data_IF_442801541179
#
_entry.id   IF_442801541179
#
_cell.length_a   1.000
_cell.length_b   1.000
_cell.length_c   1.000
_cell.angle_alpha   90.00
_cell.angle_beta   90.00
_cell.angle_gamma   90.00
#
_symmetry.space_group_name_H-M   'P 1'
#
loop_
_entity.id
_entity.type
_entity.pdbx_description
1 polymer ?
#
# COMPACT_ATOMS: atom_id res chain seq x y z
N UNK A 1 55.82 -42.81 49.30
CA UNK A 1 54.75 -43.27 48.24
C UNK A 1 54.39 -42.02 47.34
N UNK A 2 54.69 -42.77 46.12
CA UNK A 2 54.84 -41.56 45.33
C UNK A 2 53.97 -41.74 44.08
N UNK A 3 54.13 -40.35 43.67
CA UNK A 3 52.79 -39.86 42.21
C UNK A 3 52.98 -40.73 41.21
N UNK A 4 52.03 -40.73 40.58
CA UNK A 4 51.54 -41.32 39.09
C UNK A 4 50.90 -39.87 38.27
N UNK A 5 51.32 -39.58 37.48
CA UNK A 5 50.52 -38.25 36.67
C UNK A 5 49.37 -38.94 35.83
N UNK A 6 48.21 -38.15 35.40
CA UNK A 6 47.23 -38.86 34.57
C UNK A 6 47.35 -37.94 33.04
N UNK A 7 47.06 -38.15 32.24
CA UNK A 7 47.76 -37.92 30.78
C UNK A 7 46.24 -37.30 30.31
N UNK A 8 46.35 -35.97 30.19
CA UNK A 8 45.13 -35.54 29.08
C UNK A 8 45.14 -35.98 27.90
N UNK A 9 44.16 -36.56 27.50
CA UNK A 9 44.09 -37.03 25.79
C UNK A 9 43.54 -35.34 25.32
N UNK A 10 43.55 -34.85 24.26
CA UNK A 10 43.15 -33.18 23.80
C UNK A 10 42.30 -33.77 22.75
N UNK A 11 40.89 -33.86 22.98
CA UNK A 11 40.21 -34.29 21.54
C UNK A 11 39.79 -32.99 20.91
N UNK A 12 40.79 -32.52 19.75
CA UNK A 12 40.78 -31.58 18.76
C UNK A 12 38.90 -31.46 17.86
N UNK A 13 38.38 -31.19 18.66
CA UNK A 13 37.35 -30.60 17.72
C UNK A 13 37.18 -29.47 16.60
N UNK A 14 37.12 -30.00 15.58
CA UNK A 14 37.22 -29.07 14.09
C UNK A 14 36.28 -28.83 14.11
N UNK A 15 36.19 -27.19 14.19
CA UNK A 15 34.69 -26.44 14.16
C UNK A 15 34.33 -26.40 12.66
N UNK A 16 33.24 -26.68 12.08
CA UNK A 16 33.00 -26.19 11.05
C UNK A 16 32.45 -24.97 10.86
N UNK A 17 33.33 -23.92 10.95
CA UNK A 17 32.62 -22.51 10.53
C UNK A 17 31.73 -22.73 9.35
N UNK A 18 30.40 -22.40 9.91
CA UNK A 18 29.20 -22.20 8.94
C UNK A 18 29.51 -20.77 8.61
N UNK A 19 29.37 -20.15 7.35
CA UNK A 19 28.95 -18.90 6.82
C UNK A 19 28.60 -18.34 7.89
N UNK A 20 28.31 -17.04 8.37
CA UNK A 20 26.88 -16.66 9.07
C UNK A 20 26.69 -15.56 7.60
N UNK A 21 25.02 -16.01 7.72
CA UNK A 21 24.09 -14.98 7.01
C UNK A 21 24.15 -13.45 6.96
N UNK A 22 25.28 -13.13 6.76
CA UNK A 22 25.38 -11.42 7.29
C UNK A 22 25.15 -10.50 6.43
N UNK A 23 24.79 -11.22 5.39
CA UNK A 23 24.18 -9.65 4.23
C UNK A 23 22.85 -9.71 4.36
N UNK A 24 22.01 -10.61 4.77
CA UNK A 24 20.37 -10.12 4.93
C UNK A 24 20.21 -9.40 6.06
N UNK A 25 20.46 -9.61 6.77
CA UNK A 25 20.19 -8.72 8.04
C UNK A 25 20.99 -7.34 8.20
N UNK A 26 22.09 -6.97 7.20
CA UNK A 26 22.17 -5.53 7.03
C UNK A 26 21.37 -4.59 6.25
N UNK A 27 21.09 -5.71 5.08
CA UNK A 27 20.20 -4.88 4.13
C UNK A 27 18.97 -4.34 5.13
N UNK A 28 17.96 -5.60 5.29
CA UNK A 28 17.02 -5.20 6.09
C UNK A 28 16.96 -4.42 7.27
N UNK A 29 18.05 -4.19 8.04
CA UNK A 29 18.22 -3.04 8.78
C UNK A 29 18.44 -1.72 8.22
N UNK A 30 18.83 -1.60 7.28
CA UNK A 30 19.17 -0.23 6.27
C UNK A 30 18.04 0.52 5.70
N UNK A 31 17.13 -0.45 5.03
CA UNK A 31 15.49 -0.09 4.59
C UNK A 31 15.01 -0.34 6.00
N UNK A 32 15.30 -0.90 7.17
CA UNK A 32 14.22 0.10 8.50
C UNK A 32 14.70 1.54 9.32
N UNK A 33 15.87 2.03 8.56
CA UNK A 33 16.58 2.89 9.04
C UNK A 33 15.80 4.15 8.04
N UNK A 34 15.97 3.35 6.69
CA UNK A 34 15.01 4.28 6.15
C UNK A 34 13.58 5.03 6.07
N UNK A 35 12.77 3.84 6.86
CA UNK A 35 11.93 4.61 7.23
C UNK A 35 11.35 4.94 8.30
N UNK A 36 12.56 4.72 9.65
CA UNK A 36 12.66 5.25 10.66
C UNK A 36 12.56 7.17 10.91
N UNK A 37 13.69 7.15 9.53
CA UNK A 37 13.96 8.07 8.78
C UNK A 37 12.79 9.28 8.28
N UNK A 38 11.88 8.62 7.89
CA UNK A 38 10.75 9.14 7.17
C UNK A 38 9.44 9.06 8.06
N UNK A 39 9.03 8.74 9.03
CA UNK A 39 8.37 8.88 10.66
C UNK A 39 9.12 9.74 11.08
N UNK A 40 10.50 10.35 10.82
CA UNK A 40 10.56 11.86 11.89
C UNK A 40 10.41 12.86 10.47
N UNK A 41 10.11 12.63 8.98
CA UNK A 41 9.87 13.39 8.41
C UNK A 41 9.36 15.05 8.78
N UNK A 42 9.29 16.06 8.39
CA UNK A 42 8.46 17.30 8.64
C UNK A 42 7.52 17.24 7.78
N UNK A 43 7.52 16.64 6.21
CA UNK A 43 6.15 16.12 6.06
C UNK A 43 5.46 15.47 6.31
N UNK A 44 3.98 15.98 6.27
CA UNK A 44 2.98 15.11 6.93
C UNK A 44 2.24 14.16 6.27
N UNK A 45 2.77 13.84 4.71
CA UNK A 45 2.03 13.16 3.91
C UNK A 45 3.35 11.78 4.24
N UNK A 46 4.32 12.43 4.29
CA UNK A 46 5.70 10.99 3.98
C UNK A 46 5.59 10.71 5.36
N UNK A 47 5.28 11.28 6.79
CA UNK A 47 5.24 10.56 7.77
C UNK A 47 4.27 9.75 7.94
N UNK A 48 2.95 10.46 7.75
CA UNK A 48 1.99 9.35 7.72
C UNK A 48 2.09 7.85 6.95
N UNK A 49 2.22 8.33 5.95
CA UNK A 49 2.95 6.86 4.56
C UNK A 49 3.69 5.82 5.23
N UNK A 50 4.88 6.53 6.14
CA UNK A 50 5.76 6.11 6.96
C UNK A 50 4.85 5.22 8.07
N UNK A 51 4.28 5.68 8.54
CA UNK A 51 3.24 5.08 9.78
C UNK A 51 2.62 3.84 9.24
N UNK A 52 1.99 4.42 7.89
CA UNK A 52 1.13 2.99 7.53
C UNK A 52 1.74 1.83 6.95
N UNK A 53 2.85 1.88 6.88
CA UNK A 53 4.17 0.79 6.28
C UNK A 53 4.86 -0.07 7.54
N UNK A 54 4.88 1.40 8.72
CA UNK A 54 5.07 0.55 10.11
C UNK A 54 4.36 -0.73 10.51
N UNK A 55 3.24 0.04 10.32
CA UNK A 55 1.87 -0.95 11.38
C UNK A 55 1.42 -2.13 9.73
N UNK A 56 1.77 -1.95 8.51
CA UNK A 56 1.66 -2.80 7.44
C UNK A 56 2.95 -4.31 7.89
N UNK A 57 3.90 -3.45 8.76
CA UNK A 57 4.78 -4.38 8.70
C UNK A 57 5.02 -4.85 10.35
N UNK A 58 3.95 -4.64 10.85
CA UNK A 58 4.25 -4.80 12.30
C UNK A 58 5.11 -4.41 13.40
N UNK A 59 5.29 -3.11 13.40
CA UNK A 59 5.99 -1.76 13.83
C UNK A 59 5.02 -0.95 14.72
N UNK A 60 4.05 -1.56 15.42
CA UNK A 60 2.80 -0.96 16.19
C UNK A 60 3.07 0.39 17.18
N UNK A 61 4.22 -0.21 17.76
CA UNK A 61 4.60 0.61 18.94
C UNK A 61 5.13 2.12 18.34
N UNK A 62 5.99 1.82 17.27
CA UNK A 62 6.50 3.13 16.77
C UNK A 62 5.64 4.23 16.15
N UNK A 63 4.64 3.33 15.26
CA UNK A 63 3.63 4.10 14.48
C UNK A 63 2.44 5.07 15.61
N UNK A 64 2.36 3.70 16.77
CA UNK A 64 1.71 4.78 17.82
C UNK A 64 1.95 6.25 18.62
N UNK A 65 3.16 5.91 18.65
CA UNK A 65 4.14 7.25 19.11
C UNK A 65 3.86 7.87 18.24
N UNK A 66 4.29 7.91 17.16
CA UNK A 66 4.33 8.94 16.16
C UNK A 66 3.05 9.61 15.49
N UNK A 67 1.44 8.62 15.88
CA UNK A 67 0.32 9.20 15.20
C UNK A 67 -0.20 9.92 16.48
N UNK A 68 0.02 9.53 17.32
CA UNK A 68 0.32 10.18 19.01
C UNK A 68 0.78 11.82 19.05
N UNK A 69 2.02 11.86 18.58
CA UNK A 69 2.57 13.37 18.68
C UNK A 69 1.91 14.52 17.24
N UNK A 70 1.96 13.70 16.36
CA UNK A 70 1.17 14.28 15.25
C UNK A 70 -0.60 14.78 15.91
N UNK A 71 -1.28 13.95 15.97
CA UNK A 71 -2.19 14.31 16.27
C UNK A 71 -2.51 15.75 17.49
N UNK A 72 -1.58 15.79 18.08
CA UNK A 72 -1.83 16.97 19.16
C UNK A 72 -1.58 18.15 18.34
N UNK A 73 -0.81 17.97 17.30
CA UNK A 73 -0.52 19.24 16.48
C UNK A 73 -1.48 19.32 15.18
N UNK A 74 -1.85 18.38 14.68
CA UNK A 74 -2.47 18.76 13.08
C UNK A 74 -4.10 18.60 13.43
N UNK A 75 -4.66 17.97 14.57
CA UNK A 75 -6.00 17.53 14.69
C UNK A 75 -7.01 18.77 14.30
N UNK A 76 -6.56 19.94 14.76
CA UNK A 76 -7.60 21.33 14.13
C UNK A 76 -7.35 21.38 12.52
N UNK A 77 -5.82 20.50 11.67
CA UNK A 77 -6.06 21.30 10.83
C UNK A 77 -7.03 19.86 9.14
N UNK A 78 -7.90 20.36 8.33
CA UNK A 78 -8.61 19.57 7.64
C UNK A 78 -7.47 18.61 6.79
N UNK A 79 -8.03 17.69 6.30
CA UNK A 79 -7.50 16.61 5.79
C UNK A 79 -6.39 15.88 6.53
N UNK A 80 -5.56 16.91 7.36
CA UNK A 80 -4.65 16.19 8.13
C UNK A 80 -4.97 14.95 9.44
N UNK A 81 -6.07 15.80 9.91
CA UNK A 81 -6.51 15.20 10.91
C UNK A 81 -7.62 13.64 10.48
N UNK A 82 -7.87 13.44 9.39
CA UNK A 82 -8.36 12.31 8.50
C UNK A 82 -7.76 11.74 7.88
N UNK A 83 -6.30 11.54 7.76
CA UNK A 83 -5.20 10.73 7.59
C UNK A 83 -4.77 10.12 9.19
N UNK A 84 -4.88 11.15 10.33
CA UNK A 84 -4.04 10.46 11.25
C UNK A 84 -5.33 9.91 11.83
N UNK A 85 -6.48 10.36 11.71
CA UNK A 85 -7.66 9.07 11.95
C UNK A 85 -7.59 7.74 11.54
N UNK A 86 -7.08 7.63 9.25
CA UNK A 86 -7.29 6.44 9.22
C UNK A 86 -5.85 5.55 9.86
N UNK A 87 -5.00 5.92 10.32
CA UNK A 87 -3.65 5.25 10.59
C UNK A 87 -4.35 5.13 12.52
N UNK A 88 -5.20 6.36 13.39
CA UNK A 88 -5.81 5.45 14.52
C UNK A 88 -6.45 4.27 14.02
N UNK A 89 -7.31 3.97 13.32
CA UNK A 89 -8.17 2.62 13.17
C UNK A 89 -7.50 1.76 12.84
N UNK A 90 -6.53 1.92 12.13
CA UNK A 90 -5.43 0.42 11.84
C UNK A 90 -4.78 0.68 12.78
N UNK A 91 -4.38 1.19 13.84
CA UNK A 91 -3.67 0.85 15.40
C UNK A 91 -4.58 0.17 16.54
N UNK A 92 -5.93 0.32 16.18
CA UNK A 92 -6.82 0.09 16.99
C UNK A 92 -6.86 -1.51 16.92
N UNK A 93 -7.25 -2.18 18.33
CA UNK A 93 -7.28 -3.64 18.25
C UNK A 93 -8.64 -3.72 18.77
N UNK A 94 -9.49 -3.19 20.08
CA UNK A 94 -11.05 -2.81 20.21
C UNK A 94 -11.74 -2.51 18.88
N UNK A 95 -12.83 -3.10 18.92
CA UNK A 95 -13.82 -3.05 17.73
C UNK A 95 -14.87 -1.60 18.37
N UNK A 96 -14.71 -1.23 19.29
CA UNK A 96 -15.67 -0.22 19.96
C UNK A 96 -14.87 1.53 19.83
N UNK A 97 -13.40 1.29 19.55
CA UNK A 97 -12.36 2.04 19.41
C UNK A 97 -12.57 2.18 17.63
N UNK A 98 -12.59 1.49 16.94
CA UNK A 98 -12.77 1.40 15.64
C UNK A 98 -13.91 2.07 14.89
N UNK A 99 -15.00 1.27 15.29
CA UNK A 99 -16.13 1.80 15.52
C UNK A 99 -16.72 3.60 15.67
N UNK A 100 -16.02 3.90 17.12
CA UNK A 100 -15.54 5.91 17.33
C UNK A 100 -15.03 6.16 16.08
N UNK A 101 -14.13 5.89 15.24
CA UNK A 101 -13.31 6.35 14.57
C UNK A 101 -13.78 6.30 12.80
N UNK A 102 -15.02 5.19 12.96
CA UNK A 102 -15.13 5.05 11.55
C UNK A 102 -16.82 6.40 11.98
N UNK A 103 -17.77 6.93 12.62
CA UNK A 103 -18.32 7.42 13.25
C UNK A 103 -17.41 8.71 12.56
N UNK A 104 -16.46 9.10 13.26
CA UNK A 104 -15.18 10.44 13.00
C UNK A 104 -15.49 10.57 11.05
N UNK A 105 -14.91 9.43 10.64
CA UNK A 105 -14.98 9.68 9.12
C UNK A 105 -16.28 9.67 8.39
N UNK A 106 -17.76 9.39 8.57
CA UNK A 106 -18.47 8.92 8.21
C UNK A 106 -19.14 10.40 8.57
N UNK A 107 -19.33 11.32 9.73
CA UNK A 107 -19.85 12.34 9.63
C UNK A 107 -18.74 13.23 9.37
N UNK A 108 -17.62 13.08 8.91
CA UNK A 108 -16.94 14.44 8.18
C UNK A 108 -16.89 14.32 6.47
N UNK A 109 -17.79 12.85 6.42
CA UNK A 109 -18.13 12.68 4.54
C UNK A 109 -19.42 13.18 4.45
N UNK A 110 -20.10 12.97 5.47
CA UNK A 110 -21.83 13.88 5.48
C UNK A 110 -21.55 15.02 5.95
N UNK A 111 -20.50 15.81 5.90
CA UNK A 111 -20.90 17.33 6.22
C UNK A 111 -20.79 17.79 5.40
N UNK A 112 -22.00 18.65 4.62
CA UNK A 112 -22.04 19.51 3.46
C UNK A 112 -21.20 20.28 3.90
N UNK A 113 -20.40 20.37 2.21
CA UNK A 113 -19.21 21.50 2.17
C UNK A 113 -18.18 21.35 3.36
N UNK A 114 -18.14 20.51 3.97
CA UNK A 114 -16.62 20.05 4.79
C UNK A 114 -15.47 20.01 3.78
N UNK A 115 -14.39 20.69 4.60
CA UNK A 115 -12.96 20.83 4.45
C UNK A 115 -12.19 18.93 3.99
N UNK A 116 -12.87 18.58 4.95
CA UNK A 116 -12.50 16.72 5.26
C UNK A 116 -13.17 15.84 3.99
N UNK A 117 -14.36 16.58 3.21
CA UNK A 117 -15.28 15.53 2.87
C UNK A 117 -14.25 14.79 1.68
N UNK A 118 -13.99 15.46 1.21
CA UNK A 118 -12.99 14.07 0.15
C UNK A 118 -12.32 13.18 0.64
N UNK A 119 -11.36 13.62 1.42
CA UNK A 119 -10.23 12.76 1.95
C UNK A 119 -11.29 12.08 3.39
N UNK A 120 -12.07 12.23 3.73
CA UNK A 120 -12.82 11.36 4.66
C UNK A 120 -13.67 10.18 3.09
N UNK A 121 -13.92 10.46 2.32
CA UNK A 121 -14.44 9.46 1.37
C UNK A 121 -13.43 8.49 1.13
N UNK A 122 -12.26 8.85 0.20
CA UNK A 122 -11.15 8.45 0.17
C UNK A 122 -10.46 7.36 1.26
N UNK A 123 -10.73 7.47 2.53
CA UNK A 123 -10.13 7.05 3.66
C UNK A 123 -11.24 5.80 3.77
N UNK A 124 -12.32 6.45 3.90
CA UNK A 124 -13.54 5.07 4.35
C UNK A 124 -13.56 4.38 3.45
N UNK A 125 -13.00 4.75 1.81
CA UNK A 125 -12.93 3.60 0.81
C UNK A 125 -11.92 2.30 0.98
N UNK A 126 -10.53 3.43 1.58
CA UNK A 126 -9.01 2.54 2.02
C UNK A 126 -9.78 1.62 3.25
N UNK A 127 -10.20 2.26 3.98
CA UNK A 127 -10.45 1.34 4.88
C UNK A 127 -11.96 0.45 5.03
N UNK A 128 -12.03 -0.06 3.51
CA UNK A 128 -13.00 -0.88 3.08
C UNK A 128 -14.68 -0.79 3.63
N UNK A 129 -15.26 0.23 4.50
CA UNK A 129 -16.08 0.79 4.63
C UNK A 129 -17.48 0.74 2.93
N UNK A 130 -18.31 -0.12 3.89
CA UNK A 130 -19.69 -0.19 2.89
C UNK A 130 -20.38 1.36 2.42
N UNK A 131 -20.49 1.73 1.50
CA UNK A 131 -21.02 2.86 1.52
C UNK A 131 -22.49 2.65 1.12
N UNK A 132 -23.01 1.57 0.93
CA UNK A 132 -24.24 1.13 0.68
C UNK A 132 -25.20 1.26 2.18
N UNK A 133 -24.36 1.69 3.36
CA UNK A 133 -24.88 1.60 4.26
C UNK A 133 -25.10 2.71 4.74
N UNK A 134 -24.82 4.17 3.71
CA UNK A 134 -25.04 5.80 3.78
C UNK A 134 -26.48 6.04 3.26
N UNK A 135 -26.80 7.16 3.29
CA UNK A 135 -27.64 7.90 2.22
C UNK A 135 -27.75 7.62 1.03
N UNK A 136 -28.70 7.03 0.42
CA UNK A 136 -27.96 6.76 -1.16
C UNK A 136 -28.30 8.64 -1.94
N UNK A 137 -29.49 9.38 -1.60
CA UNK A 137 -29.06 10.54 -2.45
C UNK A 137 -27.71 11.66 -2.18
N UNK A 138 -27.30 11.28 -1.56
CA UNK A 138 -25.98 11.61 -0.97
C UNK A 138 -24.82 11.21 -1.65
N UNK A 139 -25.04 9.97 -2.36
CA UNK A 139 -24.29 8.89 -2.69
C UNK A 139 -24.41 8.98 -4.01
N UNK A 140 -25.35 9.21 -4.74
CA UNK A 140 -26.03 9.15 -5.84
C UNK A 140 -25.58 10.66 -6.67
N UNK A 141 -25.74 12.14 -5.99
CA UNK A 141 -24.85 13.22 -5.87
C UNK A 141 -23.57 13.33 -6.22
N UNK A 142 -22.89 12.81 -4.77
CA UNK A 142 -21.51 12.66 -4.89
C UNK A 142 -20.80 11.34 -6.20
N UNK A 143 -21.43 10.59 -6.77
CA UNK A 143 -21.07 10.10 -7.61
C UNK A 143 -21.15 10.96 -9.32
N UNK A 144 -22.16 11.52 -9.51
CA UNK A 144 -22.56 12.25 -10.25
C UNK A 144 -21.44 13.38 -10.57
N UNK A 145 -21.38 14.04 -9.38
CA UNK A 145 -20.04 14.92 -9.60
C UNK A 145 -19.03 14.47 -10.17
N UNK A 146 -18.25 13.43 -10.58
CA UNK A 146 -17.22 12.91 -11.31
C UNK A 146 -16.03 12.96 -10.33
N UNK A 147 -14.66 13.43 -11.27
CA UNK A 147 -13.79 13.36 -10.36
C UNK A 147 -13.29 12.30 -9.40
N UNK A 148 -11.94 13.08 -8.16
CA UNK A 148 -11.55 12.16 -6.96
C UNK A 148 -13.16 12.00 -5.94
N UNK A 149 -14.06 12.91 -6.14
CA UNK A 149 -15.25 12.43 -5.23
C UNK A 149 -16.06 11.36 -5.95
N UNK A 150 -16.19 11.23 -7.04
CA UNK A 150 -17.17 10.29 -7.91
C UNK A 150 -16.86 9.08 -7.79
N UNK A 151 -15.18 9.51 -8.06
CA UNK A 151 -14.50 7.58 -7.88
C UNK A 151 -13.93 7.54 -6.33
N UNK A 152 -13.86 8.02 -5.68
CA UNK A 152 -13.67 7.25 -4.29
C UNK A 152 -15.27 7.06 -3.78
N UNK A 153 -16.39 7.16 -3.93
CA UNK A 153 -17.65 6.98 -3.38
C UNK A 153 -17.75 5.81 -4.64
N UNK A 154 -17.76 5.71 -6.29
CA UNK A 154 -17.77 4.64 -6.70
C UNK A 154 -16.76 3.64 -6.33
N UNK A 155 -15.75 3.27 -5.77
CA UNK A 155 -15.35 2.60 -4.72
C UNK A 155 -15.67 2.27 -3.66
N UNK A 156 -15.97 2.72 -3.26
CA UNK A 156 -16.66 2.40 -1.47
C UNK A 156 -18.00 1.83 -2.06
N UNK A 157 -18.52 2.24 -2.71
CA UNK A 157 -20.14 1.14 -3.37
C UNK A 157 -19.30 -0.08 -4.09
N UNK A 158 -18.27 -0.18 -4.50
CA UNK A 158 -17.60 -1.27 -4.45
C UNK A 158 -17.77 -2.55 -3.41
N UNK A 159 -17.49 -2.09 -2.55
CA UNK A 159 -17.03 -2.96 -1.16
C UNK A 159 -18.43 -3.30 -0.75
N UNK A 160 -18.42 -4.62 -0.39
CA UNK A 160 -19.23 -5.38 0.28
C UNK A 160 -19.96 -5.05 1.93
N UNK A 161 -21.08 -5.05 2.36
CA UNK A 161 -21.43 -4.92 3.04
C UNK A 161 -21.45 -5.97 4.13
N UNK A 162 -21.26 -7.16 3.64
CA UNK A 162 -21.37 -8.45 4.61
C UNK A 162 -20.10 -8.56 3.93
N UNK A 163 -18.82 -9.03 5.04
CA UNK A 163 -17.78 -9.92 4.52
C UNK A 163 -17.74 -11.21 4.17
N UNK A 164 -19.10 -11.99 4.31
CA UNK A 164 -19.23 -13.15 3.13
C UNK A 164 -19.64 -13.04 1.85
N UNK A 165 -19.82 -12.04 1.17
CA UNK A 165 -20.43 -11.34 -0.36
C UNK A 165 -19.13 -11.00 -0.60
N UNK A 166 -18.75 -11.51 -1.76
CA UNK A 166 -17.49 -10.47 -2.46
C UNK A 166 -17.86 -9.38 -2.80
N UNK A 167 -17.04 -8.82 -3.41
CA UNK A 167 -17.13 -7.26 -3.72
C UNK A 167 -17.41 -7.13 -5.10
N UNK A 168 -18.03 -6.15 -5.17
CA UNK A 168 -18.73 -5.87 -6.84
C UNK A 168 -17.53 -4.63 -7.63
N UNK A 169 -16.55 -4.97 -8.43
CA UNK A 169 -15.81 -4.11 -9.03
C UNK A 169 -16.07 -3.54 -10.11
N UNK A 170 -17.33 -3.33 -11.00
CA UNK A 170 -17.71 -3.47 -11.87
C UNK A 170 -17.97 -1.90 -12.43
N UNK A 171 -18.25 -1.06 -11.39
CA UNK A 171 -18.89 0.84 -11.53
C UNK A 171 -17.21 1.00 -11.31
N UNK A 172 -15.84 0.12 -11.01
CA UNK A 172 -14.84 0.87 -10.76
C UNK A 172 -13.72 0.50 -12.16
N UNK A 173 -14.27 -0.94 -12.62
CA UNK A 173 -13.80 -1.31 -14.21
C UNK A 173 -14.43 -0.44 -15.27
N UNK A 174 -15.53 0.15 -15.27
CA UNK A 174 -16.36 0.98 -15.90
C UNK A 174 -15.58 2.44 -16.09
N UNK A 175 -15.05 3.23 -14.80
CA UNK A 175 -13.77 4.19 -14.98
C UNK A 175 -12.49 4.10 -15.23
N UNK A 176 -12.65 2.70 -15.93
CA UNK A 176 -11.05 2.72 -16.48
C UNK A 176 -11.13 3.26 -17.74
N UNK A 177 -12.32 3.57 -18.59
CA UNK A 177 -12.53 4.01 -19.56
C UNK A 177 -12.98 6.07 -19.05
N UNK A 178 -12.69 6.64 -18.07
CA UNK A 178 -13.32 7.86 -17.86
C UNK A 178 -12.19 8.67 -17.86
N UNK A 179 -11.74 9.66 -17.44
CA UNK A 179 -10.86 10.95 -17.63
C UNK A 179 -9.64 10.09 -16.70
N UNK A 180 -8.00 10.79 -16.99
CA UNK A 180 -7.28 10.82 -16.22
C UNK A 180 -7.15 10.80 -14.76
N UNK A 181 -7.88 11.26 -14.29
CA UNK A 181 -8.00 11.23 -12.52
C UNK A 181 -9.28 9.58 -12.32
N UNK A 182 -10.17 9.87 -12.58
CA UNK A 182 -10.87 8.64 -12.68
C UNK A 182 -10.23 7.28 -12.99
N UNK A 183 -10.16 7.05 -14.20
CA UNK A 183 -9.16 6.09 -14.23
C UNK A 183 -8.10 5.55 -13.35
N UNK A 184 -7.09 6.49 -12.84
CA UNK A 184 -6.00 6.54 -11.57
C UNK A 184 -6.53 6.27 -10.70
N UNK A 185 -7.83 6.82 -9.86
CA UNK A 185 -8.68 6.42 -8.62
C UNK A 185 -9.12 5.17 -8.75
N UNK A 186 -9.78 4.42 -9.91
CA UNK A 186 -10.50 3.34 -9.72
C UNK A 186 -9.42 2.14 -9.98
N UNK A 187 -8.65 2.44 -10.90
CA UNK A 187 -6.79 1.60 -10.72
C UNK A 187 -6.60 1.26 -9.44
N UNK A 188 -6.26 2.39 -8.45
CA UNK A 188 -5.93 2.27 -7.10
C UNK A 188 -7.25 1.55 -5.92
N UNK A 189 -8.18 2.18 -6.33
CA UNK A 189 -9.23 1.65 -5.63
C UNK A 189 -9.36 -0.38 -5.94
N UNK A 190 -9.59 -0.49 -7.55
CA UNK A 190 -9.09 -1.94 -7.61
C UNK A 190 -7.97 -2.98 -7.03
N UNK A 191 -7.23 -2.22 -6.54
CA UNK A 191 -6.05 -3.22 -5.77
C UNK A 191 -6.56 -3.31 -3.89
N UNK A 192 -7.73 -2.88 -3.68
CA UNK A 192 -8.21 -2.81 -2.64
C UNK A 192 -9.07 -3.78 -2.03
N UNK A 193 -9.44 -3.93 -3.08
CA UNK A 193 -11.12 -5.01 -3.34
C UNK A 193 -10.29 -6.22 -3.45
N UNK A 194 -11.47 -7.37 -3.38
CA UNK A 194 -11.13 -9.09 -3.64
C UNK A 194 -10.44 -9.34 -4.98
N UNK A 195 -9.80 -10.33 -5.10
CA UNK A 195 -9.20 -10.73 -6.83
C UNK A 195 -10.39 -10.68 -7.68
N UNK A 196 -9.98 -10.08 -8.66
CA UNK A 196 -10.81 -9.95 -9.56
C UNK A 196 -11.09 -11.42 -10.49
N UNK A 197 -11.64 -12.06 -11.16
CA UNK A 197 -12.40 -12.96 -12.13
C UNK A 197 -11.13 -12.43 -13.32
N UNK A 198 -10.41 -13.72 -14.01
CA UNK A 198 -9.92 -13.86 -15.04
C UNK A 198 -10.34 -13.04 -16.18
N UNK A 199 -11.79 -12.50 -16.45
CA UNK A 199 -12.40 -11.55 -17.28
C UNK A 199 -12.21 -10.16 -16.87
N UNK A 200 -12.39 -10.13 -15.54
CA UNK A 200 -12.20 -8.47 -15.09
C UNK A 200 -10.98 -8.04 -15.19
N UNK A 201 -9.96 -8.95 -15.13
CA UNK A 201 -8.24 -8.74 -14.98
C UNK A 201 -8.18 -8.26 -16.36
N UNK A 202 -8.76 -8.93 -17.35
CA UNK A 202 -8.63 -8.71 -18.92
C UNK A 202 -8.65 -7.76 -19.45
N UNK A 203 -9.80 -6.83 -18.40
CA UNK A 203 -10.52 -5.68 -18.72
C UNK A 203 -9.71 -4.31 -18.07
N UNK A 204 -9.21 -4.87 -17.08
CA UNK A 204 -8.20 -3.78 -16.36
C UNK A 204 -6.68 -3.93 -17.00
N UNK A 205 -6.02 -4.99 -17.66
CA UNK A 205 -5.03 -5.23 -18.14
C UNK A 205 -5.03 -4.45 -19.15
N UNK A 206 -6.08 -4.44 -20.42
CA UNK A 206 -6.37 -4.05 -21.70
C UNK A 206 -5.99 -2.42 -21.73
N UNK A 207 -6.74 -1.90 -20.65
CA UNK A 207 -6.91 -0.57 -20.42
C UNK A 207 -5.13 -0.09 -20.01
N UNK A 208 -4.81 -1.05 -19.28
CA UNK A 208 -3.27 -0.72 -18.56
C UNK A 208 -2.36 -0.41 -20.10
N UNK A 209 -2.42 -1.35 -21.01
CA UNK A 209 -1.62 -1.71 -22.10
C UNK A 209 -2.23 -0.74 -23.08
N UNK A 210 -3.09 -0.11 -23.30
CA UNK A 210 -3.48 1.18 -24.24
C UNK A 210 -3.20 2.40 -23.35
N UNK A 211 -3.15 2.41 -22.25
CA UNK A 211 -2.87 4.22 -21.44
C UNK A 211 -1.32 4.77 -22.36
N UNK A 212 -1.05 5.74 -22.51
CA UNK A 212 -0.04 6.55 -22.62
C UNK A 212 -0.08 8.03 -22.08
N UNK A 213 -0.95 8.29 -21.21
CA UNK A 213 0.03 9.09 -19.80
C UNK A 213 0.19 8.50 -18.93
N UNK A 214 1.34 9.09 -18.42
CA UNK A 214 2.55 8.32 -17.71
C UNK A 214 1.84 7.46 -16.15
N UNK A 215 1.24 8.94 -15.44
CA UNK A 215 0.28 8.82 -14.34
C UNK A 215 -0.56 7.65 -14.24
N UNK A 216 -1.77 7.85 -14.83
CA UNK A 216 -2.94 7.07 -15.27
C UNK A 216 -2.26 5.58 -15.46
N UNK A 217 -1.31 5.13 -16.63
CA UNK A 217 -0.56 4.03 -16.98
C UNK A 217 -0.23 3.28 -15.89
N UNK A 218 0.98 3.83 -14.99
CA UNK A 218 1.03 3.69 -13.31
C UNK A 218 0.18 2.77 -12.85
N UNK A 219 -0.78 3.32 -12.31
CA UNK A 219 -1.74 3.00 -11.43
C UNK A 219 -2.77 1.46 -12.42
N UNK A 220 -2.75 1.72 -13.81
CA UNK A 220 -3.16 0.41 -14.15
C UNK A 220 -2.21 -0.89 -14.22
N UNK A 221 -0.98 -0.23 -14.35
CA UNK A 221 -0.05 -1.01 -14.61
C UNK A 221 0.17 -1.73 -13.48
N UNK A 222 0.30 -1.17 -12.58
CA UNK A 222 0.47 -1.65 -10.96
C UNK A 222 -0.70 -2.63 -10.47
N UNK A 223 -2.06 -1.98 -10.45
CA UNK A 223 -3.19 -2.67 -10.37
C UNK A 223 -3.19 -3.82 -10.91
N UNK A 224 -2.68 -4.08 -12.42
CA UNK A 224 -3.19 -5.36 -13.12
C UNK A 224 -1.89 -6.57 -12.88
N UNK A 225 -0.55 -5.94 -12.46
CA UNK A 225 0.52 -6.35 -12.04
C UNK A 225 0.25 -7.25 -10.56
N UNK A 226 -0.49 -6.77 -9.70
CA UNK A 226 -0.72 -6.60 -8.21
C UNK A 226 -2.06 -7.98 -8.46
N UNK A 227 -3.07 -7.59 -9.05
CA UNK A 227 -4.28 -8.45 -9.14
C UNK A 227 -3.80 -9.56 -10.05
N UNK A 228 -2.97 -9.55 -11.03
CA UNK A 228 -2.98 -11.09 -11.88
C UNK A 228 -2.99 -12.34 -10.98
N UNK A 229 -3.68 -13.48 -10.91
CA UNK A 229 -3.69 -14.69 -10.57
C UNK A 229 -3.07 -15.38 -11.66
N UNK A 230 -2.32 -16.50 -10.62
CA UNK A 230 -1.18 -17.83 -11.31
C UNK A 230 -2.56 -18.42 -12.11
N UNK A 231 -3.52 -18.44 -11.71
CA UNK A 231 -4.75 -19.52 -12.11
C UNK A 231 -5.39 -18.91 -13.74
N UNK A 232 -4.89 -17.77 -14.43
CA UNK A 232 -5.07 -17.19 -15.43
C UNK A 232 -4.00 -17.45 -16.56
N UNK A 233 -4.05 -18.90 -16.87
CA UNK A 233 -3.02 -19.16 -17.33
C UNK A 233 -3.34 -18.80 -18.94
N UNK A 234 -4.16 -18.61 -19.17
CA UNK A 234 -4.78 -18.41 -20.79
C UNK A 234 -4.06 -17.01 -20.86
N UNK A 235 -3.89 -15.95 -20.09
CA UNK A 235 -3.52 -14.16 -19.72
C UNK A 235 -2.01 -14.17 -19.58
N UNK A 236 -1.01 -15.37 -19.37
CA UNK A 236 0.36 -14.74 -18.79
C UNK A 236 1.06 -14.23 -20.20
N UNK A 237 0.21 -14.00 -21.28
CA UNK A 237 1.24 -13.37 -22.47
C UNK A 237 1.08 -11.87 -22.05
N UNK A 238 -0.32 -11.47 -21.89
CA UNK A 238 -0.66 -10.35 -21.40
C UNK A 238 -0.02 -9.74 -20.30
N UNK A 239 -0.20 -10.69 -19.10
CA UNK A 239 0.84 -10.15 -17.79
C UNK A 239 2.35 -9.98 -18.07
N UNK A 240 3.15 -11.32 -18.66
CA UNK A 240 4.28 -11.05 -19.57
C UNK A 240 4.61 -9.05 -19.67
N UNK A 241 3.52 -8.83 -20.72
CA UNK A 241 4.10 -7.34 -21.44
C UNK A 241 3.55 -6.06 -20.17
N UNK A 242 2.24 -6.69 -19.63
CA UNK A 242 2.11 -5.63 -18.72
C UNK A 242 3.30 -5.19 -17.13
N UNK A 243 4.20 -6.61 -17.27
CA UNK A 243 5.30 -6.60 -16.25
C UNK A 243 6.08 -5.70 -17.37
N UNK A 244 6.35 -5.75 -18.30
CA UNK A 244 7.69 -5.34 -19.39
C UNK A 244 7.31 -3.64 -19.39
N UNK A 245 6.08 -3.22 -19.66
CA UNK A 245 5.94 -1.80 -19.55
C UNK A 245 6.04 -1.42 -17.93
N UNK A 246 5.36 -1.95 -16.78
CA UNK A 246 5.59 -1.94 -15.68
C UNK A 246 6.83 -1.59 -15.11
N UNK A 247 7.82 -2.45 -15.87
CA UNK A 247 9.40 -2.12 -15.65
C UNK A 247 9.94 -0.70 -16.51
N UNK A 248 9.17 -0.30 -16.95
CA UNK A 248 10.04 0.68 -18.06
C UNK A 248 9.69 2.14 -17.46
N UNK A 249 8.84 2.13 -16.09
CA UNK A 249 8.47 3.26 -15.34
C UNK A 249 9.56 3.29 -14.59
N UNK A 250 10.53 2.41 -14.32
CA UNK A 250 11.68 2.93 -13.52
C UNK A 250 12.50 3.61 -13.62
N UNK A 251 12.32 4.80 -15.40
CA UNK A 251 13.17 5.89 -15.79
C UNK A 251 12.08 6.73 -15.40
N UNK A 252 11.04 7.04 -14.88
CA UNK A 252 9.92 8.09 -14.35
C UNK A 252 11.19 8.73 -13.30
N UNK A 253 10.67 10.09 -12.88
CA UNK A 253 11.20 11.27 -12.21
C UNK A 253 10.23 11.58 -11.93
N UNK A 254 8.71 10.98 -11.80
CA UNK A 254 7.13 11.69 -11.22
C UNK A 254 7.35 10.38 -10.09
N UNK A 255 6.75 11.34 -8.78
CA UNK A 255 6.78 11.11 -7.73
C UNK A 255 5.92 9.54 -7.36
N UNK A 256 4.93 10.39 -7.79
CA UNK A 256 3.69 9.03 -7.89
C UNK A 256 4.12 8.19 -8.72
N UNK A 257 4.42 8.15 -9.98
CA UNK A 257 4.59 7.22 -10.35
C UNK A 257 5.59 6.22 -10.03
N UNK A 258 7.13 6.71 -9.71
CA UNK A 258 7.81 5.90 -8.66
C UNK A 258 6.76 5.24 -7.43
N UNK A 259 6.12 5.62 -6.56
CA UNK A 259 5.77 5.22 -5.42
C UNK A 259 4.76 4.18 -5.95
N UNK A 260 4.08 4.01 -6.42
CA UNK A 260 3.12 3.52 -7.87
C UNK A 260 4.14 1.59 -7.95
N UNK A 261 4.89 2.24 -8.82
CA UNK A 261 5.70 1.35 -9.20
C UNK A 261 6.86 0.79 -8.09
N UNK A 262 6.74 1.16 -6.61
CA UNK A 262 7.21 0.10 -5.74
C UNK A 262 6.34 -0.71 -4.98
N UNK A 263 5.10 -0.10 -5.03
CA UNK A 263 4.02 -0.77 -4.50
C UNK A 263 3.49 -2.11 -5.67
N UNK A 264 3.63 -1.53 -6.74
CA UNK A 264 3.26 -3.21 -7.65
C UNK A 264 4.57 -3.81 -7.32
N UNK A 265 5.58 -3.33 -7.01
CA UNK A 265 6.59 -4.26 -6.83
C UNK A 265 6.95 -5.18 -5.72
N UNK A 266 6.21 -4.53 -4.64
CA UNK A 266 6.17 -5.37 -3.35
C UNK A 266 5.07 -6.67 -3.64
N UNK A 267 4.28 -7.12 -4.49
CA UNK A 267 3.10 -7.36 -4.21
C UNK A 267 3.55 -9.30 -4.77
N UNK A 268 4.99 -8.90 -5.22
CA UNK A 268 5.97 -10.08 -5.98
C UNK A 268 7.12 -10.11 -5.82
N UNK A 269 7.61 -10.96 -5.46
CA UNK A 269 8.93 -11.29 -5.30
C UNK A 269 10.14 -12.08 -6.73
N UNK A 270 10.23 -10.76 -7.53
CA UNK A 270 11.17 -11.31 -8.93
C UNK A 270 12.39 -10.47 -8.66
N UNK A 271 13.63 -10.92 -9.34
CA UNK A 271 14.65 -10.11 -9.27
C UNK A 271 14.67 -8.97 -9.69
N UNK A 272 14.21 -8.56 -11.36
CA UNK A 272 14.55 -7.38 -12.15
C UNK A 272 13.49 -6.37 -10.88
N UNK A 273 12.70 -6.29 -10.29
CA UNK A 273 11.88 -5.65 -9.34
C UNK A 273 12.40 -5.73 -8.27
N UNK A 274 13.26 -6.40 -7.37
CA UNK A 274 14.34 -6.24 -6.76
C UNK A 274 15.25 -5.35 -6.87
N UNK A 275 15.94 -5.30 -7.86
CA UNK A 275 17.23 -4.43 -8.62
C UNK A 275 16.34 -3.09 -8.76
N UNK A 276 15.22 -2.70 -9.24
CA UNK A 276 14.46 -1.76 -9.32
C UNK A 276 14.19 -0.95 -7.75
N UNK A 277 13.90 -1.74 -6.80
CA UNK A 277 13.42 -1.06 -5.56
C UNK A 277 14.80 -0.57 -4.70
N UNK A 278 15.75 -1.35 -5.04
CA UNK A 278 16.89 -0.83 -4.37
C UNK A 278 17.58 0.01 -4.63
N UNK A 279 17.33 0.97 -6.07
CA UNK A 279 17.61 1.85 -6.54
C UNK A 279 16.77 2.95 -6.45
N UNK A 280 15.39 2.62 -6.31
CA UNK A 280 14.71 3.52 -5.94
C UNK A 280 14.50 3.90 -4.32
N UNK A 281 15.59 2.88 -3.23
CA UNK A 281 15.49 3.32 -2.13
C UNK A 281 16.54 4.03 -2.11
N UNK A 282 17.89 4.70 -2.86
CA UNK A 282 18.47 5.79 -2.93
C UNK A 282 17.99 7.42 -3.46
N UNK A 283 16.75 6.92 -3.50
CA UNK A 283 16.28 8.19 -4.39
C UNK A 283 16.68 9.73 -3.41
N UNK A 284 16.85 10.82 -3.80
CA UNK A 284 16.73 12.10 -2.81
C UNK A 284 15.16 12.47 -2.51
N UNK A 285 14.26 11.71 -3.04
CA UNK A 285 12.92 11.79 -2.78
C UNK A 285 12.35 10.95 -1.10
N UNK A 286 12.67 11.72 -0.23
CA UNK A 286 12.09 10.49 1.15
C UNK A 286 10.64 9.86 0.74
N UNK A 287 9.72 10.02 -0.02
CA UNK A 287 8.78 9.57 0.45
C UNK A 287 8.55 8.28 -0.81
N UNK A 288 9.76 8.63 -2.11
CA UNK A 288 10.19 7.36 -2.94
C UNK A 288 10.87 6.65 -2.33
N UNK A 289 11.76 6.72 -1.57
CA UNK A 289 12.97 5.61 -0.66
C UNK A 289 11.82 5.30 0.93
N UNK A 290 11.22 5.89 1.36
CA UNK A 290 10.65 5.26 2.12
C UNK A 290 9.34 4.04 1.66
N UNK A 291 8.93 4.45 0.24
CA UNK A 291 7.84 3.35 -0.45
C UNK A 291 8.57 2.32 -0.86
N UNK A 292 10.19 2.75 -1.59
CA UNK A 292 10.97 1.34 -1.91
C UNK A 292 11.21 0.22 -0.82
N UNK A 293 12.06 1.08 0.21
CA UNK A 293 12.06 0.17 1.53
C UNK A 293 11.18 -0.44 2.07
N UNK A 294 10.14 0.03 2.32
CA UNK A 294 9.19 -0.89 2.47
C UNK A 294 8.67 -1.99 1.78
N UNK A 295 8.59 -1.51 0.38
CA UNK A 295 8.38 -2.74 -0.52
C UNK A 295 9.56 -3.61 -0.47
N UNK A 296 10.34 -3.55 -0.40
CA UNK A 296 11.99 -4.49 -0.05
C UNK A 296 11.73 -5.47 1.46
N UNK A 297 11.18 -4.62 2.23
CA UNK A 297 10.90 -5.33 3.43
C UNK A 297 9.37 -6.37 3.58
N UNK A 298 8.69 -5.75 2.95
CA UNK A 298 7.50 -6.61 2.72
C UNK A 298 7.77 -8.11 1.71
N UNK A 299 9.27 -8.06 0.66
CA UNK A 299 9.40 -9.06 -0.04
C UNK A 299 10.14 -10.13 1.41
N UNK A 300 10.74 -9.74 2.32
CA UNK A 300 11.52 -10.47 3.02
C UNK A 300 10.53 -11.27 4.13
N UNK A 301 9.38 -10.64 4.05
CA UNK A 301 8.45 -10.83 5.25
C UNK A 301 7.53 -12.09 4.82
N UNK A 302 7.93 -12.56 3.44
CA UNK A 302 6.89 -13.25 2.65
C UNK A 302 7.72 -14.59 2.65
N UNK A 303 9.25 -14.83 2.72
CA UNK A 303 9.79 -15.84 2.76
C UNK A 303 9.67 -16.61 3.89
#
# INVERSE_FOLDING_TARGET
MALASLILLSTSLLGVTVPACGGDTTARSSYMALLTEALACDDFWVAVHATEYMIDLGHTTQAEANCRERLSAYEAIPQKRVGLWRVQYQLASAEDAKARILDKLVAAYLAPEGPDRVHAAETLAKLRFCFNALDQQTLRKDREQGGMMGAFVTWGLSVACDRQRLDDPTRLLDLLNAGAIEQRLAAYGLSFLGKPTAQQWQVLATAALKETEEEPKAYLLGAAYQLYDTGYTADATMYRQVRAQLLTLSHSNVKSVCMELCRALASRKDKAGKTVLARLATSSNTDIRATAAYALLKQYINE
#
